data_IF_279923741577
#
_entry.id   IF_279923741577
#
_cell.length_a   1.000
_cell.length_b   1.000
_cell.length_c   1.000
_cell.angle_alpha   90.00
_cell.angle_beta   90.00
_cell.angle_gamma   90.00
#
_symmetry.space_group_name_H-M   'P 1'
#
loop_
_entity.id
_entity.type
_entity.pdbx_description
1 polymer ?
#
# COMPACT_ATOMS: atom_id res chain seq x y z
N UNK A 1 -1.79 16.89 -23.68
CA UNK A 1 -1.06 16.48 -24.94
C UNK A 1 -1.85 14.82 -24.84
N UNK A 2 -3.11 14.82 -25.38
CA UNK A 2 -3.44 13.34 -25.30
C UNK A 2 -3.19 12.40 -26.94
N UNK A 3 -1.93 11.91 -26.66
CA UNK A 3 -1.60 10.60 -27.08
C UNK A 3 -2.60 9.99 -28.02
N UNK A 4 -3.44 10.29 -28.52
CA UNK A 4 -3.81 8.46 -29.14
C UNK A 4 -3.17 7.33 -28.92
N UNK A 5 -3.06 6.90 -27.60
CA UNK A 5 -2.62 5.28 -27.65
C UNK A 5 -3.46 4.55 -29.17
N UNK A 6 -3.07 4.01 -30.01
CA UNK A 6 -3.78 3.34 -31.30
C UNK A 6 -3.80 1.82 -30.31
N UNK A 7 -4.98 1.50 -30.35
CA UNK A 7 -5.87 0.36 -29.39
C UNK A 7 -5.53 -0.75 -30.24
N UNK A 8 -4.55 -0.83 -30.10
CA UNK A 8 -3.70 -2.53 -30.28
C UNK A 8 -2.45 -2.93 -29.55
N UNK A 9 -1.65 -1.68 -28.54
CA UNK A 9 -0.81 -2.49 -28.14
C UNK A 9 -0.81 -3.25 -27.14
N UNK A 10 -0.06 -4.67 -26.76
CA UNK A 10 -0.33 -5.30 -25.56
C UNK A 10 0.79 -5.45 -24.20
N UNK A 11 0.41 -5.23 -23.16
CA UNK A 11 1.01 -4.85 -22.42
C UNK A 11 1.26 -6.11 -21.28
N UNK A 12 2.09 -6.69 -20.83
CA UNK A 12 2.69 -7.58 -19.71
C UNK A 12 2.77 -6.53 -18.53
N UNK A 13 1.87 -7.51 -17.63
CA UNK A 13 1.82 -7.07 -15.85
C UNK A 13 2.54 -8.35 -15.58
N UNK A 14 3.69 -8.27 -14.69
CA UNK A 14 4.68 -8.65 -13.96
C UNK A 14 3.92 -8.76 -12.23
N UNK A 15 3.07 -10.15 -11.97
CA UNK A 15 2.78 -10.09 -10.48
C UNK A 15 1.08 -10.07 -10.50
N UNK A 16 0.58 -10.80 -10.18
CA UNK A 16 -0.89 -11.24 -9.65
C UNK A 16 -1.44 -10.45 -8.14
N UNK A 17 -0.65 -10.21 -7.79
CA UNK A 17 -1.56 -9.17 -6.35
C UNK A 17 -2.27 -8.22 -6.85
N UNK A 18 -2.70 -7.10 -6.09
CA UNK A 18 -4.02 -6.49 -5.81
C UNK A 18 -3.46 -5.13 -6.57
N UNK A 19 -2.23 -4.69 -6.49
CA UNK A 19 -1.79 -4.09 -7.53
C UNK A 19 -1.72 -4.24 -8.99
N UNK A 20 -1.01 -5.10 -9.21
CA UNK A 20 -0.87 -5.57 -10.52
C UNK A 20 -2.53 -6.04 -11.64
N UNK A 21 -2.90 -6.45 -10.83
CA UNK A 21 -4.88 -6.93 -10.82
C UNK A 21 -5.32 -5.85 -10.87
N UNK A 22 -5.39 -4.73 -10.09
CA UNK A 22 -5.81 -3.30 -10.70
C UNK A 22 -5.43 -2.70 -11.26
N UNK A 23 -4.38 -2.55 -12.20
CA UNK A 23 -3.61 -1.88 -12.97
C UNK A 23 -4.34 -2.32 -14.15
N UNK A 24 -4.06 -3.49 -14.38
CA UNK A 24 -4.27 -4.44 -15.57
C UNK A 24 -6.02 -4.36 -15.96
N UNK A 25 -6.73 -4.26 -14.89
CA UNK A 25 -8.04 -3.43 -15.28
C UNK A 25 -8.25 -2.23 -16.00
N UNK A 26 -7.93 -1.28 -15.20
CA UNK A 26 -7.20 0.14 -15.49
C UNK A 26 -7.31 0.09 -17.03
N UNK A 27 -6.19 -0.33 -17.03
CA UNK A 27 -5.20 -0.66 -18.54
C UNK A 27 -6.42 -1.37 -19.38
N UNK A 28 -7.55 -2.45 -19.16
CA UNK A 28 -7.84 -2.75 -20.05
C UNK A 28 -9.72 -1.98 -20.39
N UNK A 29 -9.65 -0.61 -19.44
CA UNK A 29 -10.59 0.04 -19.85
C UNK A 29 -10.24 1.12 -20.45
N UNK A 30 -8.76 1.31 -20.63
CA UNK A 30 -8.09 1.54 -21.88
C UNK A 30 -7.82 1.70 -23.44
N UNK A 31 -8.59 0.24 -23.10
CA UNK A 31 -8.28 -0.21 -24.71
C UNK A 31 -7.21 -1.18 -24.79
N UNK A 32 -6.07 -1.24 -23.58
CA UNK A 32 -5.31 -2.02 -23.90
C UNK A 32 -5.67 -3.98 -23.87
N UNK A 33 -4.53 -4.59 -24.57
CA UNK A 33 -5.36 -6.07 -24.93
C UNK A 33 -3.62 -6.13 -23.04
N UNK A 34 -4.06 -6.62 -22.01
CA UNK A 34 -3.43 -7.14 -21.02
C UNK A 34 -3.16 -8.64 -20.69
N UNK A 35 -1.99 -8.72 -20.68
CA UNK A 35 -1.92 -10.34 -19.76
C UNK A 35 -0.97 -10.41 -18.74
N UNK A 36 -1.96 -10.66 -17.41
CA UNK A 36 -1.11 -10.69 -16.33
C UNK A 36 -0.26 -11.96 -16.28
N UNK A 37 0.90 -12.25 -15.95
CA UNK A 37 2.47 -13.26 -15.28
C UNK A 37 2.15 -12.97 -14.39
N UNK A 38 2.04 -14.26 -13.20
CA UNK A 38 2.59 -15.01 -11.94
C UNK A 38 2.80 -15.73 -11.70
N UNK A 39 4.22 -16.16 -11.35
CA UNK A 39 4.51 -17.53 -10.79
C UNK A 39 4.02 -18.46 -10.05
N UNK A 40 2.79 -17.99 -9.54
CA UNK A 40 1.99 -18.48 -8.26
C UNK A 40 0.39 -18.18 -9.11
N UNK A 41 -0.25 -19.15 -7.86
CA UNK A 41 -1.76 -18.83 -8.43
C UNK A 41 -2.24 -17.42 -7.66
N UNK A 42 -3.34 -16.78 -7.66
CA UNK A 42 -3.50 -15.41 -7.61
C UNK A 42 -3.79 -15.32 -6.17
N UNK A 43 -3.88 -14.73 -5.34
CA UNK A 43 -3.84 -15.01 -3.50
C UNK A 43 -3.00 -15.89 -3.00
N UNK A 44 -2.18 -16.87 -3.09
CA UNK A 44 -1.44 -17.50 -2.76
C UNK A 44 -0.32 -17.23 -1.52
N UNK A 45 0.26 -16.71 -2.30
CA UNK A 45 1.65 -16.24 -1.74
C UNK A 45 2.16 -14.76 -1.86
N UNK A 46 1.14 -14.04 -2.34
CA UNK A 46 1.84 -12.40 -2.24
C UNK A 46 1.14 -11.92 -1.05
N UNK A 47 1.87 -10.77 -0.91
CA UNK A 47 1.17 -9.55 0.16
C UNK A 47 -0.25 -9.67 0.74
N UNK A 48 -0.99 -9.78 -0.67
CA UNK A 48 -2.38 -9.42 -0.86
C UNK A 48 -3.55 -10.54 -0.26
N UNK A 49 -2.86 -11.71 0.19
CA UNK A 49 -3.15 -12.58 0.69
C UNK A 49 -3.66 -12.64 2.32
N UNK A 50 -2.95 -12.17 2.62
CA UNK A 50 -3.30 -11.97 4.27
C UNK A 50 -2.83 -10.91 4.66
N UNK A 51 -2.46 -9.42 4.33
CA UNK A 51 -2.40 -8.11 4.90
C UNK A 51 -3.57 -7.74 6.09
N UNK A 52 -3.26 -6.16 6.22
CA UNK A 52 -4.37 -5.66 7.64
C UNK A 52 -5.36 -5.10 6.53
N UNK A 53 -5.71 -5.37 5.41
CA UNK A 53 -6.69 -5.23 4.92
C UNK A 53 -6.70 -3.30 4.87
N UNK A 54 -6.24 -2.62 5.22
CA UNK A 54 -6.42 -1.09 5.43
C UNK A 54 -6.08 -0.14 4.23
N UNK A 55 -7.13 0.01 4.01
CA UNK A 55 -7.08 1.42 2.45
C UNK A 55 -6.91 2.66 3.93
N UNK A 56 -5.91 3.17 3.25
CA UNK A 56 -4.95 4.11 4.05
C UNK A 56 -4.62 5.18 3.54
N UNK A 57 -5.58 6.17 3.23
CA UNK A 57 -5.26 7.37 2.00
C UNK A 57 -4.70 8.70 3.51
N UNK A 58 -4.74 8.39 4.27
CA UNK A 58 -3.99 8.88 5.34
C UNK A 58 -2.11 9.08 5.47
N UNK A 59 -1.66 7.47 4.85
CA UNK A 59 -0.33 6.87 5.25
C UNK A 59 0.60 7.61 4.33
N UNK A 60 0.60 8.92 4.64
CA UNK A 60 1.49 10.23 3.80
C UNK A 60 2.34 10.52 4.29
N UNK A 61 2.75 10.31 5.46
CA UNK A 61 3.83 10.71 6.60
C UNK A 61 5.02 9.55 6.34
N UNK A 62 5.99 9.57 5.81
CA UNK A 62 6.99 8.95 6.12
C UNK A 62 8.04 8.12 7.45
N UNK A 63 8.12 6.81 7.96
CA UNK A 63 8.87 6.30 8.83
C UNK A 63 10.05 7.21 8.97
N UNK A 64 10.81 7.97 8.11
CA UNK A 64 12.00 8.63 8.36
C UNK A 64 12.44 9.78 8.94
N UNK A 65 11.28 10.10 9.73
CA UNK A 65 11.03 11.34 10.73
C UNK A 65 12.10 11.77 11.26
N UNK A 66 12.91 13.23 11.62
CA UNK A 66 14.16 13.19 12.64
C UNK A 66 14.39 12.35 14.02
N UNK A 67 13.16 12.66 14.46
CA UNK A 67 12.66 11.69 15.87
C UNK A 67 12.40 10.06 15.91
N UNK A 68 12.40 10.06 14.74
CA UNK A 68 13.09 8.38 14.57
C UNK A 68 14.71 8.32 15.05
N UNK A 69 15.35 8.71 14.68
CA UNK A 69 17.01 8.41 15.50
C UNK A 69 16.87 8.09 17.09
N UNK A 70 16.49 8.90 17.66
CA UNK A 70 16.15 8.91 19.15
C UNK A 70 15.36 8.01 19.59
N UNK A 71 14.43 7.22 18.92
CA UNK A 71 13.76 6.34 19.38
C UNK A 71 14.13 4.59 19.25
N UNK A 72 15.24 4.80 18.48
CA UNK A 72 15.68 3.38 17.57
C UNK A 72 16.44 2.47 18.76
N UNK A 73 17.48 3.76 19.89
CA UNK A 73 17.95 2.72 20.78
C UNK A 73 16.82 1.97 21.52
N UNK A 74 15.68 2.53 22.26
CA UNK A 74 14.98 2.21 22.77
C UNK A 74 14.08 1.21 22.62
N UNK A 75 13.63 0.92 21.32
CA UNK A 75 12.98 0.05 20.10
C UNK A 75 14.21 -1.13 20.23
N UNK A 76 15.44 -1.06 19.83
CA UNK A 76 16.34 -2.07 20.49
C UNK A 76 16.52 -2.97 21.22
N UNK A 77 16.63 -2.63 22.43
CA UNK A 77 16.70 -2.37 24.00
C UNK A 77 15.00 -3.50 24.42
N UNK A 78 13.88 -2.86 23.56
CA UNK A 78 12.96 -4.02 24.02
C UNK A 78 12.55 -4.93 23.52
N UNK A 79 13.10 -5.90 24.06
CA UNK A 79 12.60 -7.76 23.41
C UNK A 79 11.37 -7.91 22.64
N UNK A 80 10.12 -6.81 23.33
CA UNK A 80 8.98 -6.81 22.55
C UNK A 80 8.63 -5.65 21.92
N UNK A 81 9.68 -5.09 21.51
CA UNK A 81 9.33 -3.84 20.60
C UNK A 81 9.51 -3.88 19.25
N UNK A 82 8.72 -3.06 17.99
CA UNK A 82 8.26 -3.01 16.92
C UNK A 82 9.90 -3.34 16.04
N UNK A 83 10.66 -3.07 16.46
CA UNK A 83 12.08 -2.80 15.88
C UNK A 83 12.72 -4.18 16.12
N UNK A 84 13.05 -5.69 15.52
CA UNK A 84 13.73 -6.80 15.58
C UNK A 84 14.63 -6.20 14.53
N UNK A 85 16.56 -6.65 15.03
CA UNK A 85 17.32 -6.81 13.92
C UNK A 85 17.86 -7.99 14.11
N UNK A 86 17.81 -8.83 12.95
CA UNK A 86 18.98 -9.81 12.23
C UNK A 86 20.28 -9.48 12.17
N UNK A 87 21.38 -9.32 13.93
CA UNK A 87 22.62 -8.94 13.84
C UNK A 87 23.33 -9.51 12.71
N UNK A 88 23.43 -10.98 12.08
CA UNK A 88 24.31 -11.57 11.46
C UNK A 88 24.13 -10.83 9.66
N UNK A 89 22.89 -10.08 9.61
CA UNK A 89 22.56 -9.30 8.71
C UNK A 89 22.90 -7.79 8.54
N UNK A 90 23.40 -7.20 9.58
CA UNK A 90 23.19 -5.85 10.10
C UNK A 90 24.44 -5.34 9.00
N UNK A 91 25.45 -6.15 9.09
CA UNK A 91 26.67 -5.62 7.76
C UNK A 91 25.99 -5.02 6.78
N UNK A 92 25.10 -5.91 5.97
CA UNK A 92 24.40 -5.94 4.64
C UNK A 92 23.77 -4.65 4.46
N UNK A 93 23.08 -4.34 5.94
CA UNK A 93 22.04 -3.36 5.82
C UNK A 93 22.95 -1.55 5.89
N UNK A 94 24.19 -1.72 6.41
CA UNK A 94 25.00 -0.75 6.68
C UNK A 94 24.79 0.57 5.42
N UNK A 95 24.65 -0.15 3.70
CA UNK A 95 24.59 0.87 2.91
C UNK A 95 22.99 1.68 2.85
N UNK A 96 22.19 0.88 3.54
CA UNK A 96 20.84 1.06 3.28
C UNK A 96 20.71 2.34 5.13
N UNK A 97 21.18 1.43 5.70
CA UNK A 97 21.03 2.20 7.26
C UNK A 97 21.49 4.25 7.43
N UNK A 98 22.63 4.10 6.41
CA UNK A 98 23.38 5.50 6.34
C UNK A 98 22.26 6.26 4.96
N UNK A 99 21.89 5.64 4.39
CA UNK A 99 20.98 6.73 3.38
C UNK A 99 20.13 6.50 4.01
N UNK A 100 19.33 6.03 4.80
CA UNK A 100 17.84 6.21 5.37
C UNK A 100 18.02 7.55 6.73
N UNK A 101 19.28 7.21 7.41
CA UNK A 101 19.98 8.13 7.76
C UNK A 101 20.09 9.87 7.47
N UNK A 102 20.11 9.44 6.61
CA UNK A 102 20.77 10.88 5.51
C UNK A 102 19.19 11.18 4.97
N UNK A 103 18.05 10.63 4.81
CA UNK A 103 16.64 11.51 4.51
C UNK A 103 16.10 11.59 5.91
N UNK A 104 16.85 11.44 7.09
CA UNK A 104 15.83 11.48 8.46
C UNK A 104 15.73 13.32 8.56
N UNK A 105 15.33 13.99 7.38
CA UNK A 105 15.31 15.39 7.94
C UNK A 105 13.83 15.86 7.95
N UNK A 106 13.41 17.00 8.77
CA UNK A 106 12.16 17.54 8.42
C UNK A 106 12.03 18.09 6.93
N UNK A 107 12.47 18.58 6.02
CA UNK A 107 12.62 18.82 4.83
C UNK A 107 12.33 17.65 3.84
N UNK A 108 12.97 17.01 4.29
CA UNK A 108 12.78 15.54 3.34
C UNK A 108 11.64 14.63 3.54
N UNK A 109 11.57 15.02 4.90
CA UNK A 109 10.03 14.04 5.23
C UNK A 109 9.03 14.67 4.46
N UNK A 110 8.95 16.39 4.89
CA UNK A 110 7.82 16.93 4.04
C UNK A 110 7.38 16.69 2.83
N UNK A 111 9.21 17.08 1.84
CA UNK A 111 8.83 16.19 0.82
C UNK A 111 8.12 15.52 0.31
N UNK A 112 8.35 14.17 0.98
CA UNK A 112 7.81 12.50 0.59
C UNK A 112 6.54 12.60 1.13
N UNK A 113 6.19 12.99 2.29
CA UNK A 113 4.97 13.06 2.50
C UNK A 113 3.68 13.95 1.50
N UNK A 114 4.19 15.30 0.97
CA UNK A 114 3.61 15.70 0.12
C UNK A 114 3.42 14.67 -0.92
N UNK A 115 4.48 14.28 -1.88
CA UNK A 115 4.18 13.38 -3.05
C UNK A 115 3.43 12.41 -3.17
N UNK A 116 3.58 11.60 -1.85
CA UNK A 116 2.97 10.43 -1.68
C UNK A 116 1.25 10.58 -1.05
N UNK A 117 1.38 11.66 -0.57
CA UNK A 117 -0.65 12.17 -0.27
C UNK A 117 -1.11 12.14 -1.52
N UNK A 118 -0.06 13.11 -2.77
CA UNK A 118 -1.19 13.02 -3.89
C UNK A 118 -1.23 11.40 -4.54
N UNK A 119 -0.06 10.97 -4.34
CA UNK A 119 -0.48 9.27 -4.99
C UNK A 119 -1.66 8.80 -4.03
N UNK A 120 -1.86 8.93 -2.70
CA UNK A 120 -2.70 8.21 -2.05
C UNK A 120 -4.16 8.48 -2.57
N UNK A 121 -3.92 10.13 -2.34
CA UNK A 121 -5.66 10.65 -3.02
C UNK A 121 -6.09 9.91 -3.62
N UNK A 122 -5.41 9.34 -4.64
CA UNK A 122 -5.99 9.16 -6.11
C UNK A 122 -6.71 7.43 -5.54
N UNK A 123 -6.51 6.79 -4.82
CA UNK A 123 -6.15 5.36 -4.42
C UNK A 123 -8.24 5.09 -4.53
N UNK A 124 -8.40 5.98 -3.28
CA UNK A 124 -9.85 5.40 -3.27
C UNK A 124 -10.73 5.62 -4.39
N UNK A 125 -10.56 6.46 -4.67
CA UNK A 125 -11.52 6.81 -5.88
C UNK A 125 -10.92 5.80 -7.60
N UNK A 126 -9.86 5.24 -7.17
CA UNK A 126 -9.55 4.19 -8.28
C UNK A 126 -10.09 2.70 -7.79
N UNK A 127 -10.23 2.95 -6.47
CA UNK A 127 -10.92 1.65 -5.79
C UNK A 127 -12.24 1.46 -6.24
N UNK A 128 -13.04 2.49 -5.56
CA UNK A 128 -14.55 3.51 -6.33
C UNK A 128 -15.02 2.82 -7.41
N UNK A 129 -13.79 3.19 -8.75
CA UNK A 129 -14.29 3.14 -9.83
C UNK A 129 -14.41 1.60 -10.29
N UNK A 130 -13.66 0.87 -9.49
CA UNK A 130 -13.16 -0.83 -9.62
C UNK A 130 -14.25 -1.45 -9.23
N UNK A 131 -14.99 -0.94 -8.43
CA UNK A 131 -15.75 -1.70 -6.91
C UNK A 131 -17.00 -1.26 -7.73
N UNK A 132 -17.36 -0.54 -8.64
CA UNK A 132 -19.11 -0.46 -9.35
C UNK A 132 -19.13 -1.84 -10.25
N UNK A 133 -18.06 -2.18 -10.63
CA UNK A 133 -18.28 -3.70 -11.54
C UNK A 133 -18.23 -5.42 -10.88
N UNK A 134 -18.14 -5.12 -9.46
CA UNK A 134 -17.99 -6.06 -8.37
C UNK A 134 -18.80 -5.71 -7.32
N UNK A 135 -19.60 -7.25 -6.95
CA UNK A 135 -20.23 -7.40 -5.36
C UNK A 135 -19.48 -7.01 -4.19
N UNK A 136 -18.84 -6.21 -3.55
CA UNK A 136 -17.95 -5.72 -2.34
C UNK A 136 -18.83 -5.65 -1.22
N UNK A 137 -20.03 -6.33 -1.12
CA UNK A 137 -20.88 -6.46 0.53
C UNK A 137 -20.17 -7.52 1.26
N UNK A 138 -20.18 -6.50 2.62
CA UNK A 138 -19.22 -7.46 3.30
C UNK A 138 -18.34 -7.47 3.16
N UNK A 139 -17.31 -6.78 2.23
CA UNK A 139 -15.70 -6.94 1.89
C UNK A 139 -15.30 -6.35 2.33
N UNK A 140 -15.58 -4.92 2.75
CA UNK A 140 -15.21 -3.67 2.68
C UNK A 140 -16.39 -3.07 3.73
N UNK A 141 -15.33 -2.33 4.44
CA UNK A 141 -16.24 -1.64 5.63
C UNK A 141 -15.63 0.18 5.20
N UNK A 142 -16.62 0.90 5.45
CA UNK A 142 -15.86 2.10 5.29
C UNK A 142 -16.53 3.22 6.82
N UNK A 143 -16.26 2.48 7.97
CA UNK A 143 -16.36 2.99 9.12
C UNK A 143 -15.11 3.69 9.79
N UNK A 144 -13.82 3.76 9.17
CA UNK A 144 -13.03 4.62 9.49
C UNK A 144 -12.28 4.17 9.95
N UNK A 145 -10.66 4.40 10.61
CA UNK A 145 -9.55 3.67 11.26
C UNK A 145 -9.07 4.41 12.21
N UNK A 146 -9.07 3.80 13.50
CA UNK A 146 -8.91 4.31 14.66
C UNK A 146 -7.37 3.63 15.07
N UNK A 147 -6.51 5.18 14.82
CA UNK A 147 -5.46 5.06 16.22
C UNK A 147 -5.43 5.67 17.58
N UNK A 148 -4.74 4.54 17.86
CA UNK A 148 -4.94 5.36 19.83
C UNK A 148 -3.11 4.91 20.32
N UNK A 149 -2.95 5.40 21.37
CA UNK A 149 -1.58 5.60 21.66
C UNK A 149 -1.66 5.30 23.31
N UNK A 150 -0.83 4.57 23.88
CA UNK A 150 -0.72 3.92 25.18
C UNK A 150 -0.29 5.21 26.08
N UNK A 151 0.96 6.11 25.27
CA UNK A 151 1.70 6.62 26.13
C UNK A 151 1.00 7.46 26.29
N UNK A 152 1.71 8.98 27.02
CA UNK A 152 0.83 9.93 27.43
C UNK A 152 1.60 11.32 26.67
N UNK A 153 2.55 11.05 26.30
CA UNK A 153 3.42 11.81 25.05
C UNK A 153 2.38 12.32 23.75
N UNK A 154 1.87 13.36 24.07
CA UNK A 154 1.10 13.68 22.74
C UNK A 154 2.10 14.56 21.47
N UNK A 155 3.69 15.00 22.33
CA UNK A 155 4.30 16.24 21.32
C UNK A 155 4.75 15.15 20.55
N UNK A 156 5.27 13.62 20.45
CA UNK A 156 5.84 12.94 19.17
C UNK A 156 4.69 12.38 18.11
N UNK A 157 3.62 13.04 18.48
CA UNK A 157 2.02 12.67 17.33
C UNK A 157 1.99 14.03 17.10
N UNK A 158 1.64 14.86 17.62
CA UNK A 158 1.44 16.64 17.21
C UNK A 158 2.11 16.64 15.86
N UNK A 159 3.41 16.06 15.27
CA UNK A 159 4.30 16.33 14.29
C UNK A 159 3.23 15.62 12.95
N UNK A 160 2.96 14.72 13.14
CA UNK A 160 1.95 14.07 12.28
C UNK A 160 0.76 14.27 12.04
N UNK A 161 0.16 14.61 12.90
CA UNK A 161 -1.06 15.28 12.84
C UNK A 161 -1.08 16.57 12.25
N UNK A 162 -0.35 17.16 12.70
CA UNK A 162 -0.28 18.58 11.59
C UNK A 162 0.09 18.48 10.28
N UNK A 163 1.40 17.74 9.59
CA UNK A 163 1.45 17.43 8.80
C UNK A 163 0.27 16.85 7.46
N UNK A 164 -0.62 16.02 7.89
CA UNK A 164 -1.54 15.11 7.68
C UNK A 164 -2.59 16.47 7.57
N UNK A 165 -2.68 17.14 8.98
CA UNK A 165 -4.00 18.33 8.79
C UNK A 165 -3.58 19.42 7.58
N UNK A 166 -2.08 19.98 7.42
CA UNK A 166 -1.67 20.82 5.90
C UNK A 166 -1.68 20.02 5.06
N UNK A 167 -1.84 18.93 4.69
CA UNK A 167 -1.50 18.09 3.67
C UNK A 167 -3.51 17.98 3.34
N UNK A 168 -4.20 18.46 4.47
CA UNK A 168 -5.60 18.55 4.02
C UNK A 168 -6.42 16.91 4.13
N UNK A 169 -5.79 16.13 4.93
CA UNK A 169 -5.63 14.57 5.51
C UNK A 169 -7.31 15.07 5.88
N UNK A 170 -8.24 14.23 6.46
CA UNK A 170 -9.36 14.21 6.98
C UNK A 170 -8.95 13.54 8.35
N UNK A 171 -9.01 13.95 9.29
CA UNK A 171 -8.46 13.60 11.05
C UNK A 171 -9.54 14.44 12.14
N UNK A 172 -10.31 13.35 12.71
CA UNK A 172 -10.59 13.72 14.26
C UNK A 172 -9.90 13.09 15.41
N UNK A 173 -9.33 14.41 15.79
CA UNK A 173 -8.97 13.70 17.64
C UNK A 173 -9.91 12.93 18.45
N UNK A 174 -9.17 12.34 18.89
CA UNK A 174 -10.36 11.19 19.64
C UNK A 174 -9.73 11.23 21.42
N UNK A 175 -10.83 11.53 22.33
CA UNK A 175 -10.25 11.24 24.15
C UNK A 175 -10.91 9.80 24.44
N UNK A 176 -9.85 9.93 25.66
CA UNK A 176 -10.35 8.47 25.87
C UNK A 176 -11.53 7.59 25.68
N UNK A 177 -12.53 9.04 25.94
CA UNK A 177 -14.00 8.59 26.05
C UNK A 177 -14.75 8.35 25.05
N UNK A 178 -14.44 9.12 23.70
CA UNK A 178 -14.97 8.29 22.47
C UNK A 178 -14.33 7.69 21.87
N UNK A 179 -13.16 7.54 22.18
CA UNK A 179 -12.40 5.96 21.49
C UNK A 179 -13.35 4.55 22.34
N UNK A 180 -13.89 4.73 23.69
CA UNK A 180 -14.13 3.47 24.54
C UNK A 180 -15.85 3.52 23.62
N UNK A 181 -16.50 4.30 23.86
CA UNK A 181 -18.05 4.61 22.75
C UNK A 181 -18.09 4.47 21.65
N UNK A 182 -16.33 4.42 20.50
CA UNK A 182 -16.58 3.79 19.29
C UNK A 182 -16.15 2.22 19.18
N UNK A 183 -15.45 1.80 20.28
CA UNK A 183 -14.48 0.52 20.19
C UNK A 183 -14.77 -0.37 22.09
N UNK A 184 -16.06 -0.06 22.47
CA UNK A 184 -15.97 -1.16 24.07
C UNK A 184 -15.67 -2.00 24.45
N UNK A 185 -14.95 -3.04 23.71
CA UNK A 185 -14.78 -4.26 23.76
C UNK A 185 -12.52 -3.62 23.95
N UNK A 186 -12.16 -2.59 23.76
CA UNK A 186 -10.98 -2.56 23.76
C UNK A 186 -10.79 -2.16 25.08
N UNK A 187 -9.78 -2.54 25.53
CA UNK A 187 -9.51 -2.52 27.20
C UNK A 187 -8.88 -0.78 27.47
N UNK A 188 -9.18 -0.52 28.40
CA UNK A 188 -8.84 0.72 28.52
C UNK A 188 -7.45 1.21 28.72
N UNK A 189 -6.40 1.08 28.15
CA UNK A 189 -5.07 1.12 28.02
C UNK A 189 -4.51 2.45 27.41
N UNK A 190 -5.68 3.16 26.23
CA UNK A 190 -5.34 4.43 25.79
C UNK A 190 -5.72 5.54 26.31
N UNK A 191 -4.46 6.61 25.80
CA UNK A 191 -4.58 7.93 26.49
C UNK A 191 -4.67 8.81 25.13
N UNK A 192 -5.40 8.80 24.20
CA UNK A 192 -6.07 9.48 22.91
C UNK A 192 -6.12 8.36 21.85
N UNK A 193 -6.71 9.14 20.62
CA UNK A 193 -6.43 8.54 19.19
C UNK A 193 -6.39 9.57 18.27
N UNK A 194 -6.28 9.26 17.00
CA UNK A 194 -7.00 9.87 16.31
C UNK A 194 -7.88 8.76 15.15
N UNK A 195 -9.37 9.59 14.69
CA UNK A 195 -10.27 8.58 13.55
C UNK A 195 -9.29 9.37 12.33
N UNK A 196 -9.77 8.27 11.40
CA UNK A 196 -9.56 8.56 9.95
C UNK A 196 -10.61 8.38 9.24
N UNK A 197 -11.61 9.35 8.98
CA UNK A 197 -13.16 8.74 8.86
C UNK A 197 -13.02 8.69 7.07
N UNK A 198 -11.99 8.90 6.36
CA UNK A 198 -12.33 8.64 4.71
C UNK A 198 -11.36 7.05 4.91
N UNK A 199 -11.01 6.22 5.65
CA UNK A 199 -10.27 5.29 5.26
C UNK A 199 -11.24 3.75 5.38
N UNK A 200 -10.81 2.48 5.01
CA UNK A 200 -11.52 1.41 4.81
C UNK A 200 -10.90 0.42 5.05
N UNK A 201 -11.34 -0.64 5.65
CA UNK A 201 -11.05 -1.72 5.73
C UNK A 201 -11.64 -3.10 5.11
N UNK A 202 -10.66 -3.93 4.29
CA UNK A 202 -11.29 -5.00 3.59
C UNK A 202 -11.31 -6.13 4.93
N UNK A 203 -12.37 -6.86 5.07
CA UNK A 203 -12.20 -8.13 5.74
C UNK A 203 -11.51 -9.24 5.19
N UNK A 204 -11.57 -9.03 3.91
CA UNK A 204 -11.16 -10.22 3.18
C UNK A 204 -10.18 -9.80 2.02
N UNK A 205 -8.89 -9.29 1.66
CA UNK A 205 -8.18 -9.39 1.18
C UNK A 205 -8.35 -9.79 -0.10
N UNK A 206 -8.01 -11.11 0.14
CA UNK A 206 -8.25 -12.27 -0.80
C UNK A 206 -9.06 -12.06 -1.92
N UNK A 207 -10.23 -12.08 -0.98
CA UNK A 207 -12.04 -12.53 -1.85
C UNK A 207 -11.52 -11.30 -2.63
N UNK A 208 -11.49 -10.51 -2.05
CA UNK A 208 -11.30 -8.72 -2.82
C UNK A 208 -10.60 -8.77 -4.14
N UNK A 209 -9.52 -9.55 -3.85
CA UNK A 209 -8.53 -9.81 -5.35
C UNK A 209 -8.95 -10.42 -6.08
N UNK A 210 -9.50 -11.96 -5.97
CA UNK A 210 -10.34 -13.28 -6.83
C UNK A 210 -11.67 -12.50 -7.45
N UNK A 211 -12.39 -11.59 -6.88
CA UNK A 211 -13.45 -10.95 -7.64
C UNK A 211 -12.63 -9.93 -8.44
N UNK A 212 -11.63 -9.35 -8.28
CA UNK A 212 -11.12 -8.05 -9.49
C UNK A 212 -10.41 -9.39 -10.28
N UNK A 213 -10.03 -10.35 -10.02
CA UNK A 213 -8.98 -11.26 -11.02
C UNK A 213 -10.53 -11.82 -11.77
N UNK A 214 -11.47 -12.00 -11.49
CA UNK A 214 -12.55 -12.76 -12.32
C UNK A 214 -13.34 -11.82 -13.42
N UNK A 215 -13.29 -10.19 -12.67
CA UNK A 215 -13.43 -9.43 -13.59
C UNK A 215 -12.50 -8.57 -14.52
N UNK A 216 -11.15 -9.21 -14.15
CA UNK A 216 -10.43 -8.78 -15.15
C UNK A 216 -10.10 -10.17 -16.57
N UNK A 217 -10.77 -11.37 -16.05
CA UNK A 217 -10.84 -12.35 -17.39
C UNK A 217 -12.31 -12.26 -18.12
N UNK A 218 -13.24 -11.97 -17.33
CA UNK A 218 -14.60 -11.51 -18.05
C UNK A 218 -14.34 -10.35 -18.82
N UNK A 219 -13.75 -9.16 -18.35
CA UNK A 219 -13.25 -8.08 -19.41
C UNK A 219 -12.23 -8.69 -20.56
N UNK A 220 -12.20 -10.34 -20.81
CA UNK A 220 -11.34 -9.66 -21.55
C UNK A 220 -9.20 -10.36 -21.35
N UNK A 221 -8.86 -10.22 -20.35
CA UNK A 221 -8.29 -9.68 -20.01
C UNK A 221 -7.24 -11.37 -19.85
N UNK A 222 -5.83 -12.03 -19.47
CA UNK A 222 -5.37 -12.99 -19.50
C UNK A 222 -4.37 -13.07 -18.25
N UNK A 223 -4.50 -14.53 -17.98
CA UNK A 223 -3.57 -14.32 -16.93
C UNK A 223 -2.84 -15.90 -17.26
N UNK A 224 -1.84 -15.77 -16.90
CA UNK A 224 -0.70 -16.76 -17.24
C UNK A 224 0.53 -17.12 -16.08
N UNK A 225 -0.25 -18.61 -15.72
CA UNK A 225 0.97 -19.17 -14.43
C UNK A 225 2.78 -19.38 -14.76
N UNK A 226 3.72 -18.06 -15.10
CA UNK A 226 4.69 -18.39 -15.60
C UNK A 226 5.75 -17.71 -14.61
N UNK A 227 6.87 -18.24 -14.55
CA UNK A 227 7.88 -17.48 -13.21
C UNK A 227 8.72 -16.52 -14.28
N UNK A 228 8.64 -15.25 -14.51
CA UNK A 228 9.40 -13.96 -15.13
C UNK A 228 10.92 -13.96 -14.70
N UNK A 229 12.12 -14.58 -15.17
CA UNK A 229 13.38 -14.67 -14.61
C UNK A 229 13.98 -13.04 -15.10
N UNK A 230 13.93 -12.72 -16.22
CA UNK A 230 14.37 -11.56 -16.51
C UNK A 230 13.85 -10.54 -18.11
N UNK A 231 14.21 -9.29 -17.63
CA UNK A 231 13.20 -8.68 -19.01
C UNK A 231 14.59 -8.12 -19.71
N UNK A 232 14.39 -8.23 -20.79
CA UNK A 232 15.79 -7.82 -22.08
C UNK A 232 14.59 -6.61 -22.84
N UNK A 233 15.37 -6.08 -23.86
CA UNK A 233 14.82 -5.38 -24.64
C UNK A 233 15.60 -5.61 -26.02
N UNK A 234 14.70 -5.42 -27.20
CA UNK A 234 15.24 -5.49 -28.39
C UNK A 234 15.37 -4.65 -29.11
N UNK A 235 16.80 -4.48 -30.01
CA UNK A 235 17.53 -4.05 -30.79
C UNK A 235 16.52 -2.94 -31.44
N UNK A 236 15.07 -2.96 -31.21
CA UNK A 236 13.25 -1.83 -31.77
C UNK A 236 13.10 -1.79 -30.43
N UNK A 237 13.96 -1.48 -29.04
CA UNK A 237 13.55 -1.02 -27.69
C UNK A 237 12.04 -1.90 -27.19
N UNK A 238 11.52 -2.61 -27.98
CA UNK A 238 10.76 -3.89 -26.99
C UNK A 238 10.95 -4.58 -25.81
N UNK A 239 10.23 -4.35 -24.58
CA UNK A 239 10.51 -5.20 -23.87
C UNK A 239 10.57 -6.80 -24.02
N UNK A 240 10.81 -7.76 -23.88
CA UNK A 240 10.97 -8.79 -23.67
C UNK A 240 10.79 -9.61 -22.82
N UNK A 241 9.94 -10.37 -22.22
CA UNK A 241 9.81 -10.95 -20.52
C UNK A 241 10.63 -12.57 -21.10
N UNK A 242 11.48 -12.85 -20.24
CA UNK A 242 12.57 -14.55 -20.38
C UNK A 242 11.42 -15.07 -18.83
N UNK A 243 10.67 -16.00 -19.14
CA UNK A 243 10.23 -17.06 -18.16
C UNK A 243 10.70 -18.76 -18.18
N UNK A 244 10.75 -19.22 -17.26
CA UNK A 244 11.20 -20.89 -17.06
C UNK A 244 10.86 -21.52 -18.21
N UNK A 245 9.73 -21.12 -19.11
CA UNK A 245 9.49 -22.03 -20.14
C UNK A 245 9.47 -21.14 -21.54
N UNK A 246 8.99 -20.02 -21.89
CA UNK A 246 9.26 -19.41 -23.40
C UNK A 246 9.69 -17.82 -22.80
N UNK A 247 9.53 -16.91 -24.41
CA UNK A 247 10.35 -15.96 -24.33
C UNK A 247 8.62 -15.49 -24.75
N UNK A 248 8.26 -14.01 -24.27
CA UNK A 248 7.03 -13.09 -24.80
C UNK A 248 8.00 -12.13 -25.46
N UNK A 249 7.50 -11.32 -26.47
CA UNK A 249 7.54 -10.07 -26.93
C UNK A 249 6.27 -9.28 -27.27
#
# INVERSE_FOLDING_TARGET
>A
MSGEFKSKSSIGVIGAGIQGVCTSLHLIKKGFKVTIIDRDDPGKSSASYGNAGHFSPYASVPINRPDILTDVPSMLLNSKGPLALKWNYVPRMIPWFVRFVRNCSKKKMLHTAKYMHQILDLALPAYDELFKDIDVSGLVENRGIIYFWTNKDLKSRELEINIRKDLGVEQKLLTPHEIHDLEPHIRKIYHGGVLYPSARHARNPKKILLKLLDLFIEKGGKFEKKNVRSISFTEKDRPVLKTDLNFYD
#
